data_IF_569913937447
#
_entry.id   IF_569913937447
#
_cell.length_a   1.000
_cell.length_b   1.000
_cell.length_c   1.000
_cell.angle_alpha   90.00
_cell.angle_beta   90.00
_cell.angle_gamma   90.00
#
_symmetry.space_group_name_H-M   'P 1'
#
loop_
_entity.id
_entity.type
_entity.pdbx_description
1 polymer ?
#
# COMPACT_ATOMS: atom_id res chain seq x y z
N UNK A 1 14.77 -69.20 -8.24
CA UNK A 1 15.54 -68.16 -8.67
C UNK A 1 15.69 -67.57 -9.48
N UNK A 2 14.18 -66.16 -9.95
CA UNK A 2 14.71 -65.18 -10.95
C UNK A 2 13.47 -64.01 -10.09
N UNK A 3 13.81 -63.01 -10.06
CA UNK A 3 13.43 -61.74 -9.11
C UNK A 3 13.00 -61.06 -10.28
N UNK A 4 11.80 -60.52 -10.18
CA UNK A 4 11.62 -58.55 -10.15
C UNK A 4 10.99 -58.31 -11.70
N UNK A 5 10.36 -56.79 -11.62
CA UNK A 5 9.90 -56.15 -11.04
C UNK A 5 8.99 -55.18 -11.53
N UNK A 6 8.17 -55.01 -10.20
CA UNK A 6 6.92 -54.29 -10.25
C UNK A 6 6.79 -52.51 -10.73
N UNK A 7 6.67 -52.03 -11.35
CA UNK A 7 6.94 -50.39 -12.41
C UNK A 7 5.56 -49.85 -11.50
N UNK A 8 6.52 -48.49 -10.10
CA UNK A 8 5.88 -48.26 -9.42
C UNK A 8 5.71 -46.74 -10.29
N UNK A 9 4.72 -45.84 -10.47
CA UNK A 9 4.85 -44.67 -11.73
C UNK A 9 4.60 -43.19 -9.94
N UNK A 10 5.93 -43.11 -9.98
CA UNK A 10 5.61 -41.83 -8.86
C UNK A 10 4.91 -40.23 -10.06
N UNK A 11 3.44 -40.09 -9.46
CA UNK A 11 2.86 -38.85 -9.97
C UNK A 11 3.62 -38.13 -9.00
N UNK A 12 4.59 -37.02 -9.65
CA UNK A 12 5.23 -35.70 -8.53
C UNK A 12 4.17 -34.64 -8.68
N UNK A 13 3.37 -34.72 -8.14
CA UNK A 13 2.64 -33.21 -7.38
C UNK A 13 3.31 -31.81 -7.63
N UNK A 14 3.34 -31.23 -8.19
CA UNK A 14 4.25 -30.35 -8.12
C UNK A 14 3.03 -28.93 -6.52
N UNK A 15 3.37 -28.71 -5.63
CA UNK A 15 2.72 -27.93 -4.59
C UNK A 15 3.80 -26.51 -4.90
N UNK A 16 3.26 -25.53 -5.65
CA UNK A 16 3.73 -24.29 -5.91
C UNK A 16 3.20 -23.86 -4.42
N UNK A 17 4.56 -23.51 -3.80
CA UNK A 17 4.97 -22.83 -2.57
C UNK A 17 4.18 -21.28 -2.89
N UNK A 18 3.30 -20.96 -2.15
CA UNK A 18 2.67 -19.71 -2.06
C UNK A 18 3.60 -18.92 -0.73
N UNK A 19 4.54 -18.24 -0.98
CA UNK A 19 5.34 -17.54 0.08
C UNK A 19 4.49 -16.40 0.37
N UNK A 20 3.92 -16.90 2.07
CA UNK A 20 3.28 -16.30 2.67
C UNK A 20 4.40 -15.45 3.44
N UNK A 21 4.37 -14.23 2.50
CA UNK A 21 5.52 -12.87 2.83
C UNK A 21 4.45 -12.56 4.41
N UNK A 22 4.78 -12.98 5.52
CA UNK A 22 4.58 -12.60 7.00
C UNK A 22 5.41 -11.90 7.41
N UNK A 23 5.70 -10.99 8.12
CA UNK A 23 5.76 -9.96 9.15
C UNK A 23 7.25 -9.48 9.26
N UNK A 24 7.79 -8.43 9.62
CA UNK A 24 8.30 -7.52 10.46
C UNK A 24 9.37 -6.62 9.94
N UNK A 25 9.50 -5.19 10.13
CA UNK A 25 10.70 -4.37 9.81
C UNK A 25 11.86 -4.62 9.23
N UNK A 26 11.96 -4.37 7.99
CA UNK A 26 13.42 -5.10 7.33
C UNK A 26 13.47 -3.91 6.02
N UNK A 27 14.43 -2.98 5.94
CA UNK A 27 13.91 -2.66 5.13
C UNK A 27 14.58 -3.17 4.07
N UNK A 28 13.17 -3.07 2.89
CA UNK A 28 12.96 -4.04 1.71
C UNK A 28 12.49 -3.00 0.69
N UNK A 29 13.47 -2.74 0.02
CA UNK A 29 12.99 -1.50 -1.29
C UNK A 29 11.50 -1.39 -1.83
N UNK A 30 10.66 -0.85 -1.40
CA UNK A 30 9.48 -1.17 -1.87
C UNK A 30 9.82 -0.28 -3.02
N UNK A 31 9.92 -1.19 -4.25
CA UNK A 31 9.62 -0.63 -5.49
C UNK A 31 7.98 -0.17 -6.03
N UNK A 32 7.23 -0.91 -5.73
CA UNK A 32 6.00 -0.75 -5.91
C UNK A 32 4.79 -1.50 -5.38
N UNK A 33 3.43 -0.51 -4.92
CA UNK A 33 2.30 -1.15 -4.20
C UNK A 33 0.90 -0.95 -5.22
N UNK A 34 -0.12 -1.26 -4.40
CA UNK A 34 -1.13 -1.00 -4.57
C UNK A 34 -2.03 -0.14 -3.34
N UNK A 35 -2.65 0.89 -3.89
CA UNK A 35 -3.72 1.40 -2.67
C UNK A 35 -4.91 1.40 -2.90
N UNK A 36 -5.97 0.61 -2.13
CA UNK A 36 -6.98 0.54 -2.27
C UNK A 36 -8.27 0.52 -1.55
N UNK A 37 -9.05 0.71 -1.20
CA UNK A 37 -10.57 0.91 -0.11
C UNK A 37 -10.77 1.98 0.26
N UNK A 38 -9.66 3.37 -0.34
CA UNK A 38 -10.15 4.74 -0.14
C UNK A 38 -11.30 5.31 -0.33
N UNK A 39 -12.12 6.18 0.46
CA UNK A 39 -13.31 6.82 -0.02
C UNK A 39 -12.95 8.01 -0.91
N UNK A 40 -11.71 8.04 -0.77
CA UNK A 40 -10.93 9.31 -2.31
C UNK A 40 -10.75 8.71 -3.27
N UNK A 41 -11.51 8.16 -4.36
CA UNK A 41 -11.40 7.23 -5.86
C UNK A 41 -9.96 7.49 -6.32
N UNK A 42 -9.62 9.00 -6.35
CA UNK A 42 -8.65 9.01 -7.58
C UNK A 42 -7.22 8.61 -6.70
N UNK A 43 -7.34 8.14 -5.30
CA UNK A 43 -6.58 7.77 -4.51
C UNK A 43 -5.79 6.61 -4.73
N UNK A 44 -7.01 5.64 -5.20
CA UNK A 44 -6.17 4.31 -5.23
C UNK A 44 -6.05 3.96 -6.69
N UNK A 45 -5.31 3.07 -6.67
CA UNK A 45 -4.55 2.83 -7.72
C UNK A 45 -2.73 2.41 -7.40
N UNK A 46 -1.97 2.10 -8.07
CA UNK A 46 -0.68 1.65 -8.30
C UNK A 46 0.14 3.00 -8.28
N UNK A 47 1.21 2.52 -6.71
CA UNK A 47 2.33 3.56 -7.02
C UNK A 47 3.42 3.15 -6.54
N UNK A 48 4.24 3.81 -7.54
CA UNK A 48 5.95 3.54 -7.65
C UNK A 48 6.93 4.57 -7.03
N UNK A 49 7.80 3.96 -6.55
CA UNK A 49 9.15 4.84 -5.81
C UNK A 49 9.71 5.49 -6.77
N UNK A 50 9.54 6.86 -6.59
CA UNK A 50 10.38 8.22 -7.13
C UNK A 50 11.82 8.06 -6.40
N UNK A 51 12.86 7.77 -7.16
CA UNK A 51 14.04 7.80 -6.60
C UNK A 51 14.41 9.37 -6.62
N UNK A 52 13.75 10.34 -7.03
CA UNK A 52 14.53 11.43 -7.15
C UNK A 52 14.02 12.33 -5.86
N UNK A 53 12.51 12.46 -5.55
CA UNK A 53 11.88 13.00 -4.44
C UNK A 53 12.27 12.14 -3.19
N UNK A 54 12.90 12.78 -2.19
CA UNK A 54 12.97 12.46 -1.19
C UNK A 54 11.97 13.56 0.31
N UNK A 55 11.41 13.46 1.58
CA UNK A 55 10.89 13.93 2.10
C UNK A 55 10.81 13.38 3.40
N UNK A 56 11.51 15.04 4.37
CA UNK A 56 11.47 13.85 5.68
C UNK A 56 13.14 12.38 5.61
N UNK A 57 13.82 12.98 4.88
CA UNK A 57 14.56 11.72 4.46
C UNK A 57 14.25 10.07 4.02
N UNK A 58 12.82 10.02 3.77
CA UNK A 58 12.45 8.81 2.92
C UNK A 58 12.23 9.05 1.49
N UNK A 59 11.96 8.05 0.93
CA UNK A 59 11.61 7.87 -0.56
C UNK A 59 9.62 8.24 -0.46
N UNK A 60 9.75 9.34 -1.31
CA UNK A 60 8.63 9.54 -2.15
C UNK A 60 7.63 8.23 -3.13
N UNK A 61 6.49 7.91 -2.76
CA UNK A 61 5.99 7.28 -4.22
C UNK A 61 4.56 7.92 -4.62
N UNK A 62 4.97 7.68 -5.86
CA UNK A 62 3.89 8.38 -6.97
C UNK A 62 2.97 7.58 -7.53
N UNK A 63 2.21 7.64 -7.68
CA UNK A 63 0.52 7.18 -8.32
C UNK A 63 1.24 7.04 -10.10
N UNK A 64 1.13 5.99 -10.40
CA UNK A 64 1.79 5.94 -12.12
C UNK A 64 0.51 5.37 -13.33
N UNK A 65 -0.46 5.09 -12.75
CA UNK A 65 -2.06 4.54 -13.27
C UNK A 65 -2.90 5.09 -13.49
N UNK A 66 -2.74 6.78 -12.85
CA UNK A 66 -3.71 8.07 -13.71
C UNK A 66 -3.01 8.83 -14.82
N UNK A 67 -3.26 8.87 -15.21
CA UNK A 67 -3.04 10.00 -16.65
C UNK A 67 -3.24 11.24 -16.47
N UNK A 68 -4.53 11.80 -15.56
CA UNK A 68 -4.38 12.85 -15.41
C UNK A 68 -3.78 13.33 -14.02
N UNK A 69 -2.17 13.65 -14.05
CA UNK A 69 -1.54 14.51 -13.11
C UNK A 69 -2.12 15.76 -13.04
N UNK A 70 -2.72 16.78 -13.89
CA UNK A 70 -3.32 17.69 -13.83
C UNK A 70 -3.96 17.68 -12.37
N UNK A 71 -4.64 17.43 -12.26
CA UNK A 71 -5.77 17.05 -11.79
C UNK A 71 -5.78 16.35 -10.30
N UNK A 72 -5.47 15.42 -10.26
CA UNK A 72 -4.70 14.63 -9.47
C UNK A 72 -3.79 13.99 -9.20
N UNK A 73 -2.38 14.23 -8.46
CA UNK A 73 -0.96 13.88 -8.23
C UNK A 73 -0.83 13.89 -6.81
N UNK A 74 -1.94 12.33 -6.98
CA UNK A 74 -1.47 11.79 -5.32
C UNK A 74 0.00 11.20 -5.22
N UNK A 75 0.64 11.20 -4.09
CA UNK A 75 2.09 10.99 -3.53
C UNK A 75 1.52 10.75 -2.23
N UNK A 76 2.66 9.34 -1.89
CA UNK A 76 2.62 8.89 -0.54
C UNK A 76 3.88 9.49 -0.13
N UNK A 77 4.42 10.34 1.27
CA UNK A 77 5.59 10.47 1.39
C UNK A 77 5.55 10.85 3.12
N UNK A 78 6.77 11.47 3.50
CA UNK A 78 6.76 11.21 5.25
C UNK A 78 6.57 12.92 5.19
N UNK A 79 6.23 13.33 6.60
CA UNK A 79 5.94 14.40 6.84
C UNK A 79 5.89 14.65 8.32
N UNK A 80 6.89 15.14 8.91
CA UNK A 80 6.90 15.47 10.64
C UNK A 80 6.92 13.72 11.04
N UNK A 81 8.17 13.19 10.57
CA UNK A 81 8.21 11.61 10.70
C UNK A 81 7.12 10.85 10.40
N UNK A 82 5.79 11.32 10.17
CA UNK A 82 4.42 10.20 8.87
C UNK A 82 4.35 10.12 8.27
N UNK A 83 4.00 8.96 7.67
CA UNK A 83 3.47 8.54 5.86
C UNK A 83 2.12 9.17 6.09
N UNK A 84 2.10 9.92 4.49
CA UNK A 84 0.97 11.08 4.48
C UNK A 84 0.91 10.66 2.68
N UNK A 85 -0.59 10.48 2.79
CA UNK A 85 -0.97 10.73 1.46
C UNK A 85 -1.50 12.27 0.74
N UNK A 86 -1.26 12.97 0.01
CA UNK A 86 -1.38 14.01 -0.52
C UNK A 86 -1.46 14.68 -2.06
N UNK A 87 -2.48 15.04 -2.22
CA UNK A 87 -2.49 15.32 -3.56
C UNK A 87 -1.52 16.84 -3.86
N UNK A 88 -0.68 16.92 -4.98
CA UNK A 88 0.08 17.83 -5.03
C UNK A 88 -0.36 18.46 -6.44
N UNK A 89 -0.88 18.49 -6.61
CA UNK A 89 -1.82 19.13 -8.18
C UNK A 89 -2.12 20.66 -7.88
N UNK A 90 -2.57 20.99 -6.70
CA UNK A 90 -2.59 22.23 -6.21
C UNK A 90 -1.28 22.34 -4.64
N UNK A 91 -1.30 24.05 -4.73
CA UNK A 91 -0.07 24.11 -3.51
C UNK A 91 -0.71 25.09 -3.04
N UNK A 92 -0.50 24.86 -1.40
CA UNK A 92 0.16 23.74 -0.83
C UNK A 92 -0.44 22.32 -0.76
N UNK A 93 0.10 21.23 -1.18
CA UNK A 93 -0.48 19.74 -1.33
C UNK A 93 -1.45 19.88 -0.23
N UNK A 94 -3.05 18.93 -0.65
CA UNK A 94 -4.01 18.42 -0.16
C UNK A 94 -4.04 17.35 0.85
N UNK A 95 -3.50 17.33 2.13
CA UNK A 95 -3.25 15.98 2.82
C UNK A 95 -4.57 15.40 3.35
N UNK A 96 -4.99 14.35 2.51
CA UNK A 96 -5.94 13.71 2.70
C UNK A 96 -6.31 12.32 4.02
N UNK A 97 -4.97 11.91 4.06
CA UNK A 97 -4.85 10.68 4.96
C UNK A 97 -2.97 10.50 5.54
N UNK A 98 -3.27 10.24 6.68
CA UNK A 98 -2.19 10.18 7.57
C UNK A 98 -2.08 8.85 8.51
N UNK A 99 -0.76 8.19 8.68
CA UNK A 99 -0.51 6.86 9.61
C UNK A 99 -0.11 7.81 10.87
N UNK A 100 -0.87 8.14 11.63
CA UNK A 100 -0.69 8.91 12.75
C UNK A 100 -1.14 7.97 14.34
N UNK A 101 -0.52 7.54 15.24
CA UNK A 101 -1.04 6.66 16.25
C UNK A 101 -1.78 7.16 17.06
N UNK A 102 -1.84 8.31 17.22
CA UNK A 102 -2.31 9.60 17.82
C UNK A 102 -4.04 10.23 17.28
N UNK A 103 -3.98 9.71 16.20
CA UNK A 103 -5.42 10.70 15.26
C UNK A 103 -6.62 9.84 15.55
N UNK A 104 -6.23 8.23 16.67
CA UNK A 104 -7.65 8.04 16.78
C UNK A 104 -7.60 7.26 18.01
N UNK A 105 -7.14 8.20 18.81
CA UNK A 105 -7.23 8.56 20.11
C UNK A 105 -7.40 7.62 21.36
N UNK A 106 -6.66 6.17 21.09
CA UNK A 106 -7.19 5.35 21.84
C UNK A 106 -5.93 3.83 21.72
N UNK A 107 -5.54 3.94 20.70
CA UNK A 107 -4.38 2.02 20.76
C UNK A 107 -3.03 3.29 19.92
N UNK A 108 -2.04 2.42 20.11
CA UNK A 108 -1.03 2.71 19.51
C UNK A 108 -0.97 1.92 18.34
N UNK A 109 -1.76 1.78 17.12
CA UNK A 109 -1.85 1.21 16.31
C UNK A 109 -0.26 0.64 16.05
N UNK A 110 0.56 -0.45 15.82
CA UNK A 110 1.35 -0.85 15.92
C UNK A 110 2.21 -0.56 14.91
N UNK A 111 1.07 -0.13 13.66
CA UNK A 111 1.47 -0.25 11.98
C UNK A 111 2.16 1.36 12.29
N UNK A 112 1.87 2.61 12.83
CA UNK A 112 2.00 3.70 12.63
C UNK A 112 3.27 4.35 13.48
N UNK A 113 4.46 3.73 13.13
CA UNK A 113 5.86 4.42 13.77
C UNK A 113 5.99 5.53 13.14
N UNK A 114 6.85 6.55 14.29
CA UNK A 114 7.19 7.60 13.90
C UNK A 114 9.30 7.33 13.23
N UNK A 115 9.13 8.06 11.93
CA UNK A 115 10.60 7.80 11.26
C UNK A 115 11.06 6.41 10.29
N UNK A 116 9.58 5.73 10.47
CA UNK A 116 9.54 4.40 9.81
C UNK A 116 10.08 4.29 8.43
N UNK A 117 10.95 3.80 8.41
CA UNK A 117 11.81 3.48 6.73
C UNK A 117 10.78 3.64 5.65
N UNK A 118 9.93 2.33 5.77
CA UNK A 118 8.48 2.00 5.07
C UNK A 118 7.59 2.55 5.08
N UNK A 119 6.67 2.79 4.68
CA UNK A 119 4.89 3.00 4.77
C UNK A 119 4.13 1.68 5.06
N UNK A 120 3.31 2.01 6.76
CA UNK A 120 2.83 1.26 6.62
C UNK A 120 2.19 0.19 5.77
N UNK A 121 1.28 -0.98 5.70
CA UNK A 121 0.38 -1.22 5.06
C UNK A 121 -1.09 -0.87 5.20
N UNK A 122 -1.37 -0.76 6.55
CA UNK A 122 -2.99 0.08 7.13
C UNK A 122 -2.54 0.92 8.41
N UNK A 123 -3.28 1.25 8.99
CA UNK A 123 -3.37 2.85 9.98
C UNK A 123 -3.29 3.77 9.69
N UNK A 124 -3.85 4.14 8.31
CA UNK A 124 -3.61 5.76 7.78
C UNK A 124 -5.50 5.82 8.41
N UNK A 125 -5.29 7.14 8.82
CA UNK A 125 -6.77 7.58 9.05
C UNK A 125 -6.98 9.10 8.37
N UNK A 126 -8.23 9.89 8.23
CA UNK A 126 -8.44 10.84 7.54
C UNK A 126 -7.56 11.78 8.89
N UNK A 127 -7.16 12.83 7.83
CA UNK A 127 -6.71 14.47 8.25
C UNK A 127 -8.09 15.25 9.44
N UNK A 128 -9.05 15.18 8.39
CA UNK A 128 -10.42 15.65 8.96
C UNK A 128 -11.22 14.68 9.06
N UNK A 129 -11.92 14.13 10.08
CA UNK A 129 -12.44 13.04 10.33
C UNK A 129 -14.02 13.34 10.16
N UNK A 130 -14.08 12.40 9.21
CA UNK A 130 -15.26 12.92 8.97
C UNK A 130 -16.64 11.31 8.64
N UNK A 131 -17.93 11.42 8.91
CA UNK A 131 -18.35 10.27 8.75
C UNK A 131 -18.26 9.41 7.18
N UNK A 132 -18.13 8.21 7.20
CA UNK A 132 -18.09 7.71 5.85
C UNK A 132 -17.03 8.04 5.46
N UNK A 133 -15.74 8.23 5.58
CA UNK A 133 -14.50 8.14 5.00
C UNK A 133 -14.02 6.77 5.84
N UNK A 134 -13.59 6.26 4.39
CA UNK A 134 -13.01 4.83 4.55
C UNK A 134 -11.41 5.12 4.39
N UNK A 135 -10.88 4.78 5.22
CA UNK A 135 -9.26 4.99 4.70
C UNK A 135 -8.49 3.84 4.07
N UNK A 136 -7.52 4.12 3.35
CA UNK A 136 -6.92 3.02 2.02
C UNK A 136 -5.92 2.34 2.84
N UNK A 137 -5.87 1.06 2.43
CA UNK A 137 -5.12 -0.24 2.69
C UNK A 137 -3.99 -0.57 1.50
N UNK A 138 -2.78 -0.45 1.97
CA UNK A 138 -1.87 -0.96 0.77
C UNK A 138 -1.43 -2.24 0.94
N UNK A 139 -1.30 -2.60 -0.11
CA UNK A 139 -0.69 -4.25 -0.53
C UNK A 139 -0.12 -4.74 -1.93
N UNK A 140 0.18 -5.77 -1.88
CA UNK A 140 1.17 -6.48 -2.79
C UNK A 140 0.60 -6.40 -4.10
N UNK A 141 -0.71 -7.07 -3.83
CA UNK A 141 -1.48 -7.70 -4.92
C UNK A 141 -2.51 -5.94 -5.64
N UNK A 142 -3.02 -6.78 -6.59
CA UNK A 142 -3.94 -5.43 -7.36
C UNK A 142 -5.30 -5.65 -6.62
N UNK A 143 -5.87 -3.90 -6.28
CA UNK A 143 -7.04 -4.26 -5.52
C UNK A 143 -7.85 -5.47 -6.48
N UNK A 144 -8.83 -6.20 -5.51
CA UNK A 144 -9.78 -6.77 -6.23
C UNK A 144 -10.79 -6.06 -7.16
N UNK A 145 -11.61 -6.84 -7.29
CA UNK A 145 -12.67 -5.96 -8.56
C UNK A 145 -13.67 -4.93 -7.52
N UNK A 146 -12.79 -3.85 -6.92
CA UNK A 146 -13.39 -2.61 -6.71
C UNK A 146 -14.59 -2.81 -7.32
N UNK A 147 -15.79 -2.96 -6.53
CA UNK A 147 -16.97 -2.46 -7.08
C UNK A 147 -16.74 -1.18 -7.98
N UNK A 148 -16.13 -1.32 -9.47
CA UNK A 148 -17.02 -0.15 -10.41
C UNK A 148 -18.28 0.08 -10.24
N UNK A 149 -19.09 1.10 -9.53
CA UNK A 149 -20.18 1.25 -9.30
C UNK A 149 -21.10 1.31 -10.80
N UNK A 150 -21.18 0.40 -11.31
CA UNK A 150 -22.30 0.60 -12.73
C UNK A 150 -22.94 1.71 -12.83
N UNK A 151 -22.63 2.92 -12.77
CA UNK A 151 -23.64 3.80 -13.29
C UNK A 151 -24.20 3.28 -14.38
N UNK A 152 -25.55 3.26 -14.09
CA UNK A 152 -27.10 3.10 -14.39
C UNK A 152 -27.88 4.06 -14.57
#
# INVERSE_FOLDING_TARGET
MFLLFAAVAFVATMVEAMEVATLGGGGGNLASFYVCDSSVDALNGVYELDDAFHSDDAPVFIRVDDDDVTTTDFRLFRYQGFWSFANFAEWPPAVHFRCDPFQNMGEESGFCGVDQADPPLAGYSAREPAPGVQSPVLQFEPCGPSRLKLEL
#
